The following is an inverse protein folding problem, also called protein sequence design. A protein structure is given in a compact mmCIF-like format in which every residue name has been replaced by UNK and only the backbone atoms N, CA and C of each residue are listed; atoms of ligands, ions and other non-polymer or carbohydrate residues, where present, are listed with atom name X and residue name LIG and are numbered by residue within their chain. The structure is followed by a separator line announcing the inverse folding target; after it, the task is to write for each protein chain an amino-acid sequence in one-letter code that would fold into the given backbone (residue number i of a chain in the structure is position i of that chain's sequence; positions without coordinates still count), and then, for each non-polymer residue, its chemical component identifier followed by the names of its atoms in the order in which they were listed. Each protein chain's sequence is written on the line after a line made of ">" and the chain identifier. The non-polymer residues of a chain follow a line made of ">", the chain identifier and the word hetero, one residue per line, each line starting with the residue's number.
data_IF_574623604916
#
_entry.id   IF_574623604916
#
_cell.length_a   1.000
_cell.length_b   1.000
_cell.length_c   1.000
_cell.angle_alpha   90.00
_cell.angle_beta   90.00
_cell.angle_gamma   90.00
#
_symmetry.space_group_name_H-M   'P 1'
#
loop_
_entity.id
_entity.type
_entity.pdbx_description
1 polymer ?
#
# COMPACT_ATOMS: atom_id res chain seq x y z
N UNK A 1 -5.88 -13.58 13.68
CA UNK A 1 -6.73 -12.90 12.71
C UNK A 1 -5.43 -13.27 11.61
N UNK A 2 -6.26 -14.32 10.70
CA UNK A 2 -4.71 -13.95 9.66
C UNK A 2 -4.77 -12.98 8.39
N UNK A 3 -3.44 -12.56 8.49
CA UNK A 3 -2.87 -11.52 7.84
C UNK A 3 -2.49 -11.86 6.61
N UNK A 4 -1.55 -10.86 5.46
CA UNK A 4 -1.24 -11.29 4.53
C UNK A 4 0.25 -12.03 5.19
N UNK A 5 1.22 -11.44 5.75
CA UNK A 5 2.46 -11.45 6.51
C UNK A 5 2.23 -12.94 6.83
N UNK A 6 0.60 -13.55 7.52
CA UNK A 6 0.77 -14.89 8.03
C UNK A 6 1.29 -16.02 7.26
N UNK A 7 1.49 -15.46 5.75
CA UNK A 7 1.96 -16.96 4.96
C UNK A 7 2.98 -17.13 5.18
N UNK A 8 3.74 -18.74 4.80
CA UNK A 8 4.82 -19.09 5.19
C UNK A 8 5.54 -18.53 3.75
N UNK A 9 5.53 -18.37 3.21
CA UNK A 9 6.46 -17.01 2.77
C UNK A 9 7.39 -16.10 2.70
N UNK A 10 6.27 -15.62 3.53
CA UNK A 10 7.33 -14.59 4.70
C UNK A 10 7.99 -15.42 5.91
N UNK A 11 8.51 -16.54 6.34
CA UNK A 11 9.09 -17.36 7.15
C UNK A 11 10.60 -16.87 7.08
N UNK A 12 11.27 -16.75 6.00
CA UNK A 12 12.31 -16.26 5.53
C UNK A 12 12.89 -15.13 6.36
N UNK A 13 12.06 -13.90 6.47
CA UNK A 13 12.29 -12.63 6.57
C UNK A 13 11.83 -12.72 7.59
N UNK A 14 10.71 -12.89 8.67
CA UNK A 14 10.47 -13.02 9.79
C UNK A 14 10.09 -13.97 10.77
N UNK A 15 10.64 -14.10 11.74
CA UNK A 15 9.57 -15.21 12.83
C UNK A 15 8.55 -14.72 13.02
N UNK A 16 7.82 -15.66 13.52
CA UNK A 16 6.39 -15.76 13.75
C UNK A 16 6.02 -13.95 15.15
N UNK A 17 6.67 -14.47 15.91
CA UNK A 17 6.00 -13.65 16.96
C UNK A 17 6.69 -12.07 16.49
N UNK A 18 7.79 -12.03 15.84
CA UNK A 18 7.87 -10.76 15.44
C UNK A 18 7.11 -9.85 14.47
N UNK A 19 6.46 -10.71 13.58
CA UNK A 19 5.25 -10.21 12.91
C UNK A 19 4.73 -9.60 13.48
N UNK A 20 4.10 -10.18 14.93
CA UNK A 20 3.23 -9.03 15.73
C UNK A 20 3.46 -8.03 16.31
N UNK A 21 4.75 -7.60 16.28
CA UNK A 21 5.63 -6.73 16.66
C UNK A 21 5.69 -5.72 15.73
N UNK A 22 5.40 -6.27 14.58
CA UNK A 22 5.77 -5.60 13.37
C UNK A 22 4.56 -4.75 12.94
N UNK A 23 3.33 -5.51 13.02
CA UNK A 23 2.17 -5.21 12.57
C UNK A 23 1.10 -3.98 13.75
N UNK A 24 1.81 -4.45 14.95
CA UNK A 24 1.11 -3.28 15.83
C UNK A 24 2.01 -1.94 15.41
N UNK A 25 3.30 -2.29 15.58
CA UNK A 25 4.53 -0.60 15.08
C UNK A 25 3.75 -0.24 14.22
N UNK A 26 3.43 -0.95 13.02
CA UNK A 26 2.77 -0.32 11.73
C UNK A 26 1.64 0.45 11.94
N UNK A 27 0.95 -0.19 12.88
CA UNK A 27 -0.86 0.07 13.00
C UNK A 27 -0.55 1.23 14.13
N UNK A 28 0.24 1.38 15.10
CA UNK A 28 0.78 2.44 15.70
C UNK A 28 1.25 3.92 15.03
N UNK A 29 1.49 3.47 13.55
CA UNK A 29 2.54 4.91 12.90
C UNK A 29 1.57 4.94 11.31
N UNK A 30 0.50 4.54 11.50
CA UNK A 30 -0.51 4.87 10.58
C UNK A 30 -1.81 5.08 10.33
N UNK A 31 -2.05 5.91 9.59
CA UNK A 31 -3.08 6.55 9.89
C UNK A 31 -4.78 6.20 9.28
N UNK A 32 -5.66 5.84 9.96
CA UNK A 32 -6.75 4.76 9.20
C UNK A 32 -7.97 5.67 8.80
N UNK A 33 -8.06 5.11 7.62
CA UNK A 33 -8.89 6.29 6.45
C UNK A 33 -10.19 5.38 6.65
N UNK A 34 -11.49 6.27 6.27
CA UNK A 34 -12.76 5.75 6.18
C UNK A 34 -12.65 5.93 4.26
N UNK A 35 -12.73 4.49 3.76
CA UNK A 35 -12.94 4.48 2.07
C UNK A 35 -14.68 5.40 1.76
N UNK A 36 -14.14 6.50 1.34
CA UNK A 36 -15.53 6.87 0.07
C UNK A 36 -15.42 6.71 -0.73
N UNK A 37 -13.77 6.91 -1.70
CA UNK A 37 -14.05 6.22 -2.90
C UNK A 37 -14.22 4.94 -3.62
N UNK A 38 -14.53 4.65 -4.41
CA UNK A 38 -14.63 3.20 -5.23
C UNK A 38 -14.06 3.10 -6.36
N UNK A 39 -13.38 1.99 -7.00
CA UNK A 39 -12.78 2.05 -8.50
C UNK A 39 -12.71 0.72 -8.81
N UNK A 40 -12.67 0.17 -9.89
CA UNK A 40 -12.44 -0.68 -10.69
C UNK A 40 -11.77 -0.61 -11.81
N UNK A 41 -10.33 0.19 -11.96
CA UNK A 41 -9.67 0.22 -13.00
C UNK A 41 -8.26 -0.82 -13.09
N UNK A 42 -7.76 -1.22 -11.74
CA UNK A 42 -6.75 -2.32 -11.98
C UNK A 42 -7.30 -3.56 -12.83
N UNK A 43 -6.90 -4.28 -13.26
CA UNK A 43 -6.95 -5.65 -13.88
C UNK A 43 -6.64 -6.56 -12.74
N UNK A 44 -5.71 -6.64 -11.94
CA UNK A 44 -6.22 -7.58 -10.70
C UNK A 44 -7.55 -6.33 -9.40
N UNK A 45 -8.36 -6.52 -9.60
CA UNK A 45 -9.33 -6.06 -8.60
C UNK A 45 -9.09 -6.17 -7.11
N UNK A 46 -7.92 -6.46 -6.34
CA UNK A 46 -7.82 -6.71 -5.18
C UNK A 46 -6.51 -5.05 -4.99
N UNK A 47 -5.87 -4.82 -6.42
CA UNK A 47 -5.34 -3.81 -6.23
C UNK A 47 -6.10 -2.15 -6.35
N UNK A 48 -7.07 -2.18 -6.54
CA UNK A 48 -8.18 -1.03 -6.41
C UNK A 48 -7.70 -0.44 -5.09
N UNK A 49 -7.91 -1.35 -3.91
CA UNK A 49 -7.82 -0.82 -2.76
C UNK A 49 -6.55 0.25 -2.46
N UNK A 50 -5.86 0.11 -2.85
CA UNK A 50 -5.04 1.33 -2.67
C UNK A 50 -4.94 2.32 -3.65
N UNK A 51 -5.72 2.34 -4.74
CA UNK A 51 -6.29 3.45 -5.58
C UNK A 51 -7.35 4.15 -4.48
N UNK A 52 -8.06 3.47 -4.22
CA UNK A 52 -9.39 3.68 -3.49
C UNK A 52 -8.84 4.56 -1.92
N UNK A 53 -7.91 3.88 -1.41
CA UNK A 53 -7.16 4.44 0.03
C UNK A 53 -6.49 5.93 -0.37
N UNK A 54 -5.69 5.56 -1.56
CA UNK A 54 -5.14 7.08 -2.02
C UNK A 54 -5.71 8.24 -2.06
N UNK A 55 -7.14 8.24 -2.75
CA UNK A 55 -8.07 9.33 -2.79
C UNK A 55 -9.05 9.38 -1.64
N UNK A 56 -9.41 8.27 -1.14
CA UNK A 56 -9.99 8.62 0.68
C UNK A 56 -9.30 9.55 1.27
N UNK A 57 -8.09 8.74 2.00
CA UNK A 57 -6.76 9.70 2.37
C UNK A 57 -6.73 10.68 1.98
N UNK A 58 -6.96 11.05 0.78
CA UNK A 58 -6.25 12.43 0.25
C UNK A 58 -4.53 12.41 0.24
N UNK A 59 -4.24 10.87 -0.35
CA UNK A 59 -2.47 11.21 -0.53
C UNK A 59 -2.00 11.90 -1.21
N UNK A 60 -0.61 12.56 -1.15
CA UNK A 60 -0.18 13.22 -2.06
C UNK A 60 0.52 12.46 -3.19
N UNK A 61 1.54 11.42 -2.72
CA UNK A 61 1.60 9.90 -3.51
C UNK A 61 1.16 8.67 -3.12
N UNK A 62 1.38 7.81 -4.20
CA UNK A 62 1.26 6.43 -4.02
C UNK A 62 2.39 5.93 -4.10
N UNK A 63 3.15 5.35 -3.28
CA UNK A 63 4.96 4.93 -3.36
C UNK A 63 4.08 3.47 -3.47
N UNK A 64 4.51 3.01 -4.69
CA UNK A 64 4.66 1.41 -4.89
C UNK A 64 5.69 0.77 -5.82
N UNK A 65 6.42 -0.78 -5.67
CA UNK A 65 7.34 -1.73 -6.66
C UNK A 65 6.32 -1.78 -7.45
N UNK A 66 4.97 -2.70 -7.38
CA UNK A 66 3.88 -2.85 -8.55
C UNK A 66 4.17 -2.14 -9.71
N UNK A 67 4.08 -2.84 -10.96
CA UNK A 67 4.24 -2.18 -12.08
C UNK A 67 2.66 -1.84 -12.99
N UNK A 68 1.77 -2.61 -12.40
CA UNK A 68 0.27 -2.93 -13.29
C UNK A 68 0.03 -1.22 -12.39
N UNK A 69 0.32 -1.22 -10.86
CA UNK A 69 -0.11 0.33 -11.03
C UNK A 69 0.59 1.73 -11.40
N UNK A 70 2.08 1.40 -11.47
CA UNK A 70 3.42 1.85 -12.17
C UNK A 70 2.85 2.53 -13.55
N UNK A 71 1.98 1.75 -14.30
CA UNK A 71 2.11 2.18 -15.68
C UNK A 71 0.49 3.22 -15.88
N UNK A 72 -0.11 3.79 -14.60
CA UNK A 72 -0.89 4.87 -14.58
C UNK A 72 -0.36 5.80 -14.29
N UNK A 73 0.85 6.03 -13.88
CA UNK A 73 1.72 7.22 -13.67
C UNK A 73 1.22 8.32 -12.38
N UNK A 74 -0.41 8.41 -12.76
CA UNK A 74 -1.12 9.37 -12.06
C UNK A 74 -2.48 8.85 -11.61
N UNK A 75 -3.19 8.98 -10.64
CA UNK A 75 -4.55 8.54 -10.51
C UNK A 75 -5.50 9.36 -9.56
N UNK A 76 -5.90 10.29 -10.18
CA UNK A 76 -7.01 11.22 -9.71
C UNK A 76 -6.19 12.36 -9.45
N UNK A 77 -5.05 12.94 -10.00
CA UNK A 77 -3.83 13.68 -9.47
C UNK A 77 -2.80 13.23 -8.69
N UNK A 78 -2.89 12.40 -8.39
CA UNK A 78 -2.35 11.65 -7.02
C UNK A 78 -0.95 11.03 -8.12
N UNK A 79 0.23 11.19 -7.65
CA UNK A 79 1.34 10.88 -8.54
C UNK A 79 1.70 9.07 -8.05
N UNK A 80 1.73 8.16 -8.76
CA UNK A 80 2.37 6.91 -8.63
C UNK A 80 3.66 6.89 -8.88
N UNK A 81 4.55 6.69 -7.69
CA UNK A 81 5.97 7.26 -7.97
C UNK A 81 6.01 5.75 -7.49
N UNK A 82 8.14 5.46 -7.65
CA UNK A 82 8.93 4.31 -7.03
C UNK A 82 9.27 4.69 -5.52
N UNK A 83 9.44 4.35 -4.32
CA UNK A 83 10.05 4.12 -3.27
C UNK A 83 11.82 4.89 -3.86
N UNK A 84 12.03 4.99 -4.74
CA UNK A 84 13.64 5.42 -5.21
C UNK A 84 13.45 6.65 -5.70
N UNK A 85 12.52 7.27 -6.68
CA UNK A 85 11.99 8.67 -6.83
C UNK A 85 11.23 9.06 -5.92
N UNK A 86 10.82 8.62 -4.81
CA UNK A 86 10.25 9.32 -3.91
C UNK A 86 11.22 9.63 -2.57
N UNK A 87 12.50 9.01 -2.21
CA UNK A 87 13.66 9.20 -1.92
C UNK A 87 14.65 10.47 -2.80
N UNK A 88 14.08 10.57 -3.74
CA UNK A 88 14.98 11.80 -4.19
C UNK A 88 14.44 13.48 -4.47
N UNK A 89 12.57 12.85 -3.90
CA UNK A 89 11.66 14.32 -3.49
C UNK A 89 12.19 14.59 -1.81
N UNK A 90 12.87 13.87 -1.31
CA UNK A 90 12.96 14.05 0.26
C UNK A 90 14.69 13.79 0.37
#
# INVERSE_FOLDING_TARGET
>A
MATRISKNKFDKYLEKDDRLDFLSSLKNRSLFVDIWHETRVCSDLDDNKFLELAVSGMAQYIITGDKDLLILNTYQGIPIITPAEFLVIF
#
